data_IF_197712547401
#
_entry.id   IF_197712547401
#
_cell.length_a   1.000
_cell.length_b   1.000
_cell.length_c   1.000
_cell.angle_alpha   90.00
_cell.angle_beta   90.00
_cell.angle_gamma   90.00
#
_symmetry.space_group_name_H-M   'P 1'
#
loop_
_entity.id
_entity.type
_entity.pdbx_description
1 polymer ?
#
# COMPACT_ATOMS: atom_id res chain seq x y z
N UNK A 1 38.25 11.09 10.66
CA UNK A 1 38.42 11.95 9.14
C UNK A 1 37.33 13.05 9.22
N UNK A 2 37.75 14.23 8.58
CA UNK A 2 37.08 15.26 7.83
C UNK A 2 35.74 15.01 7.67
N UNK A 3 34.81 15.73 8.30
CA UNK A 3 33.70 15.33 7.11
C UNK A 3 32.51 16.87 6.88
N UNK A 4 31.86 16.65 6.04
CA UNK A 4 31.03 18.06 5.46
C UNK A 4 29.70 17.79 6.78
N UNK A 5 29.42 19.13 7.93
CA UNK A 5 28.79 19.44 8.56
C UNK A 5 27.34 20.31 8.20
N UNK A 6 26.03 20.37 8.25
CA UNK A 6 25.38 21.59 8.01
C UNK A 6 25.81 22.45 9.20
N UNK A 7 25.54 23.67 9.26
CA UNK A 7 25.80 24.49 10.39
C UNK A 7 25.20 24.09 11.99
N UNK A 8 25.48 24.49 13.03
CA UNK A 8 24.44 24.53 14.02
C UNK A 8 23.74 25.58 14.24
N UNK A 9 22.48 25.01 14.93
CA UNK A 9 21.37 26.13 15.32
C UNK A 9 22.28 27.23 16.24
N UNK A 10 22.36 28.48 16.23
CA UNK A 10 22.71 29.54 17.30
C UNK A 10 22.15 28.63 18.75
N UNK A 11 23.15 28.61 20.17
CA UNK A 11 22.51 28.03 21.39
C UNK A 11 22.30 26.55 21.39
N UNK A 12 22.24 25.92 20.67
CA UNK A 12 21.63 24.41 20.77
C UNK A 12 23.10 23.58 21.14
N UNK A 13 22.54 22.63 21.56
CA UNK A 13 23.92 21.66 21.99
C UNK A 13 24.58 20.85 20.56
N UNK A 14 25.80 20.54 20.36
CA UNK A 14 26.36 20.32 19.12
C UNK A 14 26.33 18.69 19.38
N UNK A 15 25.13 18.44 18.70
CA UNK A 15 24.48 17.00 18.92
C UNK A 15 23.99 16.60 17.39
N UNK A 16 24.00 15.65 16.82
CA UNK A 16 23.72 14.85 15.89
C UNK A 16 22.39 14.47 15.98
N UNK A 17 20.98 15.90 15.17
CA UNK A 17 19.96 15.89 15.43
C UNK A 17 18.84 16.89 15.09
N UNK A 18 17.62 16.53 14.48
CA UNK A 18 16.91 17.69 14.04
C UNK A 18 16.65 19.00 14.66
N UNK A 19 16.86 18.93 15.60
CA UNK A 19 16.62 20.06 16.84
C UNK A 19 17.85 20.94 16.85
N UNK A 20 18.96 20.48 16.57
CA UNK A 20 20.73 21.43 16.38
C UNK A 20 21.01 21.79 15.14
N UNK A 21 20.02 20.98 13.70
CA UNK A 21 20.99 20.83 12.45
C UNK A 21 20.41 22.47 12.47
N UNK A 22 21.43 23.00 11.48
CA UNK A 22 21.03 24.65 11.22
C UNK A 22 21.18 24.38 9.76
N UNK A 23 21.43 25.74 8.85
CA UNK A 23 21.22 25.58 7.37
C UNK A 23 22.29 24.77 6.86
N UNK A 24 22.60 24.13 5.84
CA UNK A 24 23.27 23.73 4.47
C UNK A 24 23.72 24.69 3.58
N UNK A 25 24.50 24.73 3.21
CA UNK A 25 25.59 25.60 1.97
C UNK A 25 25.90 24.87 0.96
N UNK A 26 25.39 23.14 1.18
CA UNK A 26 25.86 22.25 -0.19
C UNK A 26 24.91 21.00 -0.37
N UNK A 27 24.72 20.61 -1.66
CA UNK A 27 23.50 19.62 -1.66
C UNK A 27 24.58 18.18 -1.51
N UNK A 28 24.43 17.32 -0.82
CA UNK A 28 25.33 16.25 -1.05
C UNK A 28 23.90 14.97 -1.38
N UNK A 29 24.66 14.67 -2.04
CA UNK A 29 24.00 13.09 -2.44
C UNK A 29 24.92 12.24 -2.26
N UNK A 30 24.72 10.83 -2.17
CA UNK A 30 25.68 9.81 -2.33
C UNK A 30 25.10 8.53 -3.01
N UNK A 31 25.55 7.90 -3.81
CA UNK A 31 25.75 6.34 -4.77
C UNK A 31 26.69 5.58 -4.18
N UNK A 32 25.58 4.71 -3.60
CA UNK A 32 26.03 3.15 -2.93
C UNK A 32 26.76 2.29 -4.04
N UNK A 33 26.12 2.58 -4.95
CA UNK A 33 26.31 1.25 -6.01
C UNK A 33 26.08 1.90 -7.86
N UNK A 34 26.96 2.27 -8.33
CA UNK A 34 26.53 2.47 -10.20
C UNK A 34 27.51 1.92 -10.79
N UNK A 35 26.90 1.38 -12.03
CA UNK A 35 28.18 0.96 -13.56
C UNK A 35 28.29 1.99 -13.82
N UNK A 36 29.79 1.78 -14.81
CA UNK A 36 30.16 3.14 -15.26
C UNK A 36 29.48 3.75 -16.41
N UNK A 37 28.31 2.89 -17.04
CA UNK A 37 27.54 3.29 -17.95
C UNK A 37 26.43 4.42 -17.52
N UNK A 38 26.34 3.73 -16.23
CA UNK A 38 25.09 4.34 -15.05
C UNK A 38 25.51 5.67 -15.20
N UNK A 39 27.45 5.99 -14.68
CA UNK A 39 27.59 6.74 -13.50
C UNK A 39 27.76 8.14 -14.93
N UNK A 40 28.32 7.81 -15.68
CA UNK A 40 28.36 9.00 -17.12
C UNK A 40 26.69 9.25 -17.78
N UNK A 41 25.99 8.27 -17.36
CA UNK A 41 24.07 9.32 -17.70
C UNK A 41 24.20 10.04 -16.17
N UNK A 42 24.17 10.01 -15.19
CA UNK A 42 24.06 10.79 -14.11
C UNK A 42 24.81 11.87 -14.04
N UNK A 43 26.27 11.78 -14.45
CA UNK A 43 27.45 13.22 -14.68
C UNK A 43 26.67 13.51 -15.98
N UNK A 44 26.14 13.22 -17.26
CA UNK A 44 25.62 14.26 -18.08
C UNK A 44 24.19 14.98 -17.20
N UNK A 45 23.69 14.31 -16.46
CA UNK A 45 22.44 14.89 -15.96
C UNK A 45 22.98 15.90 -15.06
N UNK A 46 23.92 16.13 -14.11
CA UNK A 46 24.40 16.76 -12.94
C UNK A 46 25.77 17.65 -14.03
N UNK A 47 25.81 17.67 -15.20
CA UNK A 47 26.77 18.80 -15.47
C UNK A 47 26.32 20.25 -15.44
N UNK A 48 25.03 20.40 -15.82
CA UNK A 48 24.16 21.32 -15.77
C UNK A 48 24.18 22.25 -14.79
N UNK A 49 24.78 21.44 -13.37
CA UNK A 49 25.48 22.47 -11.97
C UNK A 49 26.52 22.70 -11.81
N UNK A 50 26.93 23.57 -10.40
CA UNK A 50 27.76 23.18 -10.41
C UNK A 50 28.59 22.68 -9.45
N UNK A 51 29.58 22.15 -8.92
CA UNK A 51 29.48 21.18 -8.16
C UNK A 51 30.75 20.42 -8.20
N UNK A 52 31.06 19.27 -7.28
CA UNK A 52 31.82 18.31 -7.70
C UNK A 52 31.47 17.02 -6.89
N UNK A 53 32.10 15.67 -7.85
CA UNK A 53 31.73 14.31 -7.03
C UNK A 53 32.98 14.13 -6.59
N UNK A 54 33.12 12.83 -5.33
CA UNK A 54 34.34 12.55 -5.46
C UNK A 54 34.12 10.98 -5.22
N UNK A 55 34.76 9.93 -5.25
CA UNK A 55 35.00 8.41 -5.05
C UNK A 55 35.18 8.03 -3.66
N UNK A 56 34.34 6.94 -2.94
CA UNK A 56 34.49 7.02 -1.58
C UNK A 56 35.68 6.06 -1.45
N UNK A 57 36.47 5.95 -0.04
CA UNK A 57 37.10 4.71 0.23
C UNK A 57 36.98 3.27 0.26
N UNK A 58 35.73 3.55 0.08
CA UNK A 58 35.36 1.62 -0.86
C UNK A 58 35.58 1.74 -2.09
N UNK A 59 35.68 2.65 -2.87
CA UNK A 59 35.31 2.52 -4.46
C UNK A 59 36.13 1.33 -5.29
N UNK A 60 37.49 1.05 -4.30
CA UNK A 60 37.73 -0.08 -5.01
C UNK A 60 37.72 -1.49 -4.36
N UNK A 61 36.75 -1.04 -3.69
CA UNK A 61 36.68 -2.92 -2.88
C UNK A 61 36.60 -3.64 -3.52
N UNK A 62 36.98 -4.83 -3.46
CA UNK A 62 37.02 -6.10 -4.46
C UNK A 62 35.12 -6.59 -4.22
N UNK A 63 34.36 -6.73 -3.03
CA UNK A 63 33.44 -6.64 -3.08
C UNK A 63 32.40 -5.89 -3.78
N UNK A 64 32.82 -4.65 -4.62
CA UNK A 64 31.82 -3.91 -4.94
C UNK A 64 31.35 -4.23 -6.46
N UNK A 65 31.87 -5.46 -7.13
CA UNK A 65 31.50 -6.07 -8.18
C UNK A 65 31.56 -5.20 -9.15
N UNK A 66 32.59 -4.16 -9.25
CA UNK A 66 32.51 -3.37 -11.08
C UNK A 66 31.71 -2.26 -10.60
N UNK A 67 31.10 -2.20 -9.23
CA UNK A 67 30.39 -0.66 -9.07
C UNK A 67 31.07 0.23 -8.42
N UNK A 68 30.63 1.72 -8.64
CA UNK A 68 31.22 2.92 -7.94
C UNK A 68 30.59 3.49 -6.95
N UNK A 69 30.92 3.58 -6.32
CA UNK A 69 30.49 4.67 -4.74
C UNK A 69 31.03 6.13 -5.03
N UNK A 70 30.25 7.05 -5.28
CA UNK A 70 30.21 8.13 -5.58
C UNK A 70 29.40 8.80 -4.81
N UNK A 71 30.44 10.05 -3.84
CA UNK A 71 29.43 11.42 -3.40
C UNK A 71 29.39 12.77 -4.43
N UNK A 72 28.04 13.20 -4.30
CA UNK A 72 28.34 14.38 -5.43
C UNK A 72 27.93 15.51 -4.60
N UNK A 73 28.48 16.39 -4.50
CA UNK A 73 28.46 18.14 -4.12
C UNK A 73 27.88 19.03 -4.55
N UNK A 74 26.75 19.83 -4.58
CA UNK A 74 26.31 20.48 -5.43
C UNK A 74 25.76 21.85 -4.97
N UNK A 75 26.22 22.95 -5.49
CA UNK A 75 26.15 24.75 -5.26
C UNK A 75 24.78 24.79 -5.40
N UNK A 76 23.78 24.89 -3.89
CA UNK A 76 22.45 25.01 -4.34
C UNK A 76 22.58 27.09 -4.24
N UNK A 77 21.65 27.79 -5.30
CA UNK A 77 21.08 29.21 -5.58
C UNK A 77 21.12 30.14 -4.08
N UNK A 78 20.30 29.30 -2.95
CA UNK A 78 20.52 29.76 -1.63
C UNK A 78 21.11 28.97 -0.68
N UNK A 79 21.05 29.43 0.77
CA UNK A 79 21.29 28.28 1.71
C UNK A 79 20.09 27.51 2.13
N UNK A 80 19.69 25.98 2.28
CA UNK A 80 19.19 25.74 2.71
C UNK A 80 18.68 25.23 4.14
N UNK A 81 17.34 25.32 4.77
CA UNK A 81 17.02 25.34 6.07
C UNK A 81 17.05 23.09 6.34
N UNK A 82 17.65 23.05 7.90
CA UNK A 82 17.69 21.47 8.11
C UNK A 82 16.25 20.69 7.64
N UNK A 83 14.74 21.63 7.71
CA UNK A 83 13.65 21.08 7.86
C UNK A 83 13.50 21.27 6.15
N UNK A 84 13.87 21.75 5.10
CA UNK A 84 14.09 21.88 3.55
C UNK A 84 14.62 20.80 3.08
N UNK A 85 15.80 20.60 3.75
CA UNK A 85 16.82 19.34 3.20
C UNK A 85 16.00 18.30 2.49
N UNK A 86 15.37 17.44 3.01
CA UNK A 86 14.84 16.45 2.43
C UNK A 86 13.84 16.41 1.51
N UNK A 87 13.14 17.75 1.33
CA UNK A 87 12.30 17.72 0.22
C UNK A 87 12.92 18.33 -1.17
N UNK A 88 14.19 19.15 -1.05
CA UNK A 88 15.05 19.82 -2.01
C UNK A 88 16.17 18.53 -2.15
N UNK A 89 16.76 17.65 -1.39
CA UNK A 89 17.43 16.60 -2.15
C UNK A 89 16.84 15.28 -3.02
N UNK A 90 15.46 15.01 -2.34
CA UNK A 90 14.83 14.02 -3.03
C UNK A 90 13.71 14.74 -4.40
N UNK A 91 13.83 15.73 -4.37
CA UNK A 91 13.67 16.27 -5.67
C UNK A 91 14.60 16.44 -6.38
N UNK A 92 15.37 17.03 -6.10
CA UNK A 92 16.64 17.00 -7.12
C UNK A 92 16.85 15.67 -7.99
N UNK A 93 17.38 14.51 -6.86
CA UNK A 93 17.17 13.37 -6.93
C UNK A 93 16.39 12.61 -8.23
N UNK A 94 15.16 13.38 -8.14
CA UNK A 94 13.91 12.44 -9.19
C UNK A 94 14.23 13.72 -10.25
N UNK A 95 15.05 14.43 -10.68
CA UNK A 95 15.61 15.24 -11.55
C UNK A 95 16.46 14.85 -12.83
N UNK A 96 17.22 14.61 -11.51
CA UNK A 96 18.75 13.76 -12.63
C UNK A 96 18.00 12.29 -12.68
N UNK A 97 17.49 11.38 -12.05
CA UNK A 97 16.62 10.41 -12.35
C UNK A 97 15.85 9.99 -13.48
N UNK A 98 15.23 10.95 -13.70
CA UNK A 98 14.55 11.21 -15.20
C UNK A 98 15.31 11.32 -15.76
N UNK A 99 16.60 11.71 -16.58
CA UNK A 99 17.46 11.98 -17.37
C UNK A 99 18.40 10.83 -17.68
N UNK A 100 18.64 10.04 -16.04
CA UNK A 100 19.35 8.83 -16.05
C UNK A 100 18.58 7.61 -17.03
N UNK A 101 17.01 7.91 -16.84
CA UNK A 101 16.16 6.39 -16.92
C UNK A 101 16.18 6.93 -18.65
N UNK A 102 16.30 8.16 -19.10
CA UNK A 102 16.18 8.46 -20.71
C UNK A 102 17.26 7.33 -21.50
N UNK A 103 18.13 6.96 -20.40
CA UNK A 103 20.21 7.02 -21.21
C UNK A 103 20.10 5.80 -20.58
N UNK A 104 19.96 5.21 -19.61
CA UNK A 104 20.63 4.34 -18.73
C UNK A 104 19.29 3.20 -17.96
N UNK A 105 19.33 2.24 -18.54
CA UNK A 105 18.50 0.93 -17.81
C UNK A 105 18.77 0.14 -16.68
N UNK A 106 20.42 0.54 -16.85
CA UNK A 106 20.77 -0.51 -15.22
C UNK A 106 20.48 0.50 -13.62
N UNK A 107 20.65 -0.34 -13.04
CA UNK A 107 20.30 0.41 -11.38
C UNK A 107 21.63 1.54 -11.23
N UNK A 108 20.76 2.35 -10.43
CA UNK A 108 21.28 3.55 -9.26
C UNK A 108 20.87 3.06 -8.41
N UNK A 109 21.51 3.03 -6.97
CA UNK A 109 21.73 2.82 -5.87
C UNK A 109 22.07 4.08 -5.13
N UNK A 110 21.21 4.91 -4.60
CA UNK A 110 21.35 6.08 -3.94
C UNK A 110 21.20 5.49 -2.15
N UNK A 111 21.66 6.71 -1.84
CA UNK A 111 21.85 6.55 -0.15
C UNK A 111 20.95 7.32 0.20
N UNK A 112 19.51 7.12 0.35
CA UNK A 112 18.58 8.06 1.14
C UNK A 112 18.90 8.88 2.25
N UNK A 113 19.33 7.95 3.13
CA UNK A 113 20.06 8.45 4.43
C UNK A 113 20.65 9.89 4.85
N UNK A 114 21.30 10.33 3.49
CA UNK A 114 21.97 11.37 3.53
C UNK A 114 20.89 12.74 3.72
N UNK A 115 19.78 12.08 3.14
CA UNK A 115 18.74 13.42 3.50
C UNK A 115 18.02 13.72 4.82
N UNK A 116 18.14 13.00 5.55
CA UNK A 116 18.27 13.33 7.16
C UNK A 116 18.99 14.54 7.22
N UNK A 117 17.93 15.48 8.13
CA UNK A 117 17.91 16.99 8.29
C UNK A 117 19.62 16.83 9.24
N UNK A 118 20.20 15.92 9.71
CA UNK A 118 21.13 16.16 10.80
C UNK A 118 22.29 15.24 10.12
N UNK A 119 22.10 14.41 9.01
CA UNK A 119 22.81 13.30 8.84
C UNK A 119 24.64 14.19 7.52
N UNK A 120 25.23 13.84 7.51
CA UNK A 120 26.72 13.98 7.17
C UNK A 120 27.10 13.32 5.92
N UNK A 121 28.36 13.93 5.78
CA UNK A 121 29.13 12.83 4.26
C UNK A 121 30.20 13.30 5.03
N UNK A 122 31.25 12.53 4.76
CA UNK A 122 32.18 12.21 5.42
C UNK A 122 33.34 13.04 3.44
N UNK A 123 34.49 13.55 4.01
CA UNK A 123 34.92 14.50 2.98
C UNK A 123 35.85 13.09 2.15
N UNK A 124 36.17 13.76 0.87
CA UNK A 124 36.97 12.58 0.31
C UNK A 124 38.44 12.29 0.88
N UNK A 125 38.57 10.80 0.59
CA UNK A 125 39.45 10.48 1.14
C UNK A 125 40.83 10.45 0.43
N UNK A 126 41.87 10.25 0.99
CA UNK A 126 43.10 10.84 0.22
C UNK A 126 43.29 10.39 -0.89
N UNK A 127 42.87 9.36 -1.55
CA UNK A 127 43.02 8.19 -3.16
C UNK A 127 41.61 8.41 -3.60
N UNK A 128 40.52 9.52 -3.09
CA UNK A 128 39.80 9.96 -4.28
C UNK A 128 39.92 10.49 -5.37
N UNK A 129 39.31 9.94 -6.48
CA UNK A 129 39.06 10.59 -7.72
C UNK A 129 37.96 11.64 -7.93
N UNK A 130 38.40 12.59 -8.41
CA UNK A 130 37.45 14.13 -8.34
C UNK A 130 37.13 14.76 -9.83
N UNK A 131 35.55 14.82 -9.92
CA UNK A 131 35.11 15.30 -10.76
C UNK A 131 34.62 16.71 -10.90
N UNK A 132 34.95 17.80 -11.58
CA UNK A 132 34.29 18.71 -11.00
C UNK A 132 33.16 19.35 -12.23
N UNK A 133 31.94 20.13 -11.34
CA UNK A 133 31.14 20.54 -12.75
C UNK A 133 30.72 22.16 -12.70
N UNK A 134 31.06 22.75 -13.65
CA UNK A 134 30.82 24.11 -14.00
C UNK A 134 29.67 24.83 -14.53
N UNK A 135 28.76 24.53 -14.26
CA UNK A 135 27.07 24.78 -14.44
C UNK A 135 26.62 25.67 -13.80
N UNK A 136 25.26 25.84 -13.28
CA UNK A 136 24.39 26.55 -12.48
C UNK A 136 24.33 26.31 -11.10
N UNK A 137 24.09 27.20 -10.32
CA UNK A 137 23.76 26.77 -8.77
C UNK A 137 22.37 25.52 -9.15
N UNK A 138 22.24 25.24 -8.44
CA UNK A 138 20.46 24.47 -8.36
C UNK A 138 19.91 25.64 -7.82
N UNK A 139 18.55 25.36 -8.20
CA UNK A 139 17.62 26.43 -8.00
C UNK A 139 16.53 25.93 -7.13
N UNK A 140 16.72 26.20 -5.52
CA UNK A 140 15.90 25.52 -4.67
C UNK A 140 15.00 25.82 -4.66
N UNK A 141 14.22 27.06 -4.69
CA UNK A 141 13.15 27.67 -4.70
C UNK A 141 12.10 26.93 -5.53
N UNK A 142 12.62 26.48 -6.92
CA UNK A 142 11.87 25.52 -8.47
C UNK A 142 11.91 24.39 -7.81
N UNK A 143 12.96 23.99 -6.61
CA UNK A 143 12.42 22.59 -6.62
C UNK A 143 11.37 22.49 -5.64
N UNK A 144 11.65 23.48 -4.80
CA UNK A 144 10.51 23.12 -3.54
C UNK A 144 9.45 23.74 -3.85
N UNK A 145 9.14 24.29 -5.10
CA UNK A 145 7.59 24.71 -5.66
C UNK A 145 7.05 23.52 -6.23
N UNK A 146 7.99 22.51 -6.87
CA UNK A 146 7.99 21.48 -7.56
C UNK A 146 7.22 20.20 -6.71
N UNK A 147 7.92 20.42 -5.47
CA UNK A 147 7.86 19.26 -4.56
C UNK A 147 6.55 19.48 -3.76
N UNK A 148 6.37 20.81 -3.50
CA UNK A 148 4.82 21.01 -2.63
C UNK A 148 3.98 20.79 -3.68
N UNK A 149 4.00 20.88 -4.92
CA UNK A 149 2.54 20.31 -5.83
C UNK A 149 2.87 19.25 -5.91
N UNK A 150 4.02 18.39 -5.51
CA UNK A 150 3.42 16.62 -5.57
C UNK A 150 3.01 16.29 -4.11
N UNK A 151 3.77 16.89 -2.95
CA UNK A 151 2.84 16.74 -1.76
C UNK A 151 1.34 17.04 -2.14
N UNK A 152 0.65 17.68 -2.83
CA UNK A 152 -0.73 17.92 -3.13
C UNK A 152 -1.26 16.77 -3.99
N UNK A 153 -1.02 16.53 -4.59
CA UNK A 153 -1.06 14.80 -5.13
C UNK A 153 -1.13 14.23 -4.24
N UNK A 154 -0.19 14.00 -3.63
CA UNK A 154 -0.03 13.20 -2.22
C UNK A 154 -0.61 13.50 -0.92
N UNK A 155 -0.82 14.38 -0.99
CA UNK A 155 -2.10 14.80 0.30
C UNK A 155 -3.51 14.68 0.42
N UNK A 156 -3.56 13.00 0.29
CA UNK A 156 -4.62 12.34 -0.11
C UNK A 156 -4.56 11.93 2.24
N UNK A 157 -5.49 12.16 2.74
CA UNK A 157 -5.40 11.98 4.26
C UNK A 157 -4.68 10.25 4.20
N UNK A 158 -3.67 10.60 4.82
CA UNK A 158 -2.99 9.06 5.42
C UNK A 158 -4.07 8.65 6.69
N UNK A 159 -4.69 7.32 6.04
CA UNK A 159 -5.50 6.83 7.37
C UNK A 159 -4.09 6.31 8.36
N UNK A 160 -4.10 6.61 9.49
CA UNK A 160 -3.29 6.47 10.40
C UNK A 160 -3.31 5.00 10.89
N UNK A 161 -2.77 4.43 10.03
CA UNK A 161 -1.58 3.11 10.49
C UNK A 161 -0.36 3.38 10.52
N UNK A 162 -0.03 3.47 11.70
CA UNK A 162 1.17 3.35 12.31
C UNK A 162 1.40 2.31 12.41
N UNK A 163 2.99 1.31 12.09
CA UNK A 163 3.26 0.00 12.26
C UNK A 163 2.04 -1.19 11.65
N UNK A 164 2.18 -1.58 10.30
CA UNK A 164 1.76 -2.51 9.90
C UNK A 164 1.92 -3.82 10.88
N UNK A 165 1.10 -4.27 11.70
CA UNK A 165 1.84 -5.55 12.27
C UNK A 165 1.52 -6.81 11.51
N UNK A 166 2.59 -7.47 11.78
CA UNK A 166 2.64 -8.42 10.04
C UNK A 166 1.56 -9.80 10.22
N UNK A 167 1.07 -9.29 11.33
CA UNK A 167 -0.15 -10.10 11.25
C UNK A 167 -1.61 -9.60 10.28
N UNK A 168 -1.90 -8.41 9.79
CA UNK A 168 -2.35 -7.63 9.75
C UNK A 168 -2.00 -7.76 8.13
N UNK A 169 -0.88 -7.65 7.68
CA UNK A 169 -0.38 -8.02 6.43
C UNK A 169 -0.55 -9.65 5.67
N UNK A 170 -0.51 -10.32 6.74
CA UNK A 170 -0.65 -11.85 6.44
C UNK A 170 -2.24 -11.60 6.29
N UNK A 171 -3.51 -11.02 6.98
CA UNK A 171 -5.08 -10.88 7.00
C UNK A 171 -5.02 -10.56 5.40
N UNK A 172 -4.46 -9.28 5.03
CA UNK A 172 -4.66 -9.17 4.46
C UNK A 172 -4.16 -9.99 2.54
N UNK A 173 -2.95 -10.32 2.82
CA UNK A 173 -2.06 -11.37 1.87
C UNK A 173 -3.98 -12.33 0.99
N UNK A 174 -4.12 -12.94 2.38
CA UNK A 174 -5.10 -14.23 2.64
C UNK A 174 -6.31 -13.88 1.85
N UNK A 175 -6.47 -12.21 1.51
CA UNK A 175 -7.54 -12.02 0.78
C UNK A 175 -7.77 -11.59 -0.76
N UNK A 176 -6.09 -11.70 -0.96
CA UNK A 176 -5.42 -11.36 -2.33
C UNK A 176 -5.97 -12.72 -3.32
N UNK A 177 -6.47 -12.43 -4.43
CA UNK A 177 -7.15 -13.15 -5.88
C UNK A 177 -6.57 -12.48 -7.01
N UNK A 178 -7.10 -13.05 -7.70
CA UNK A 178 -7.12 -12.94 -9.31
C UNK A 178 -7.42 -11.69 -9.70
N UNK A 179 -9.12 -11.15 -9.09
CA UNK A 179 -9.55 -10.36 -9.38
C UNK A 179 -8.75 -9.07 -8.57
N UNK A 180 -7.93 -9.40 -7.46
CA UNK A 180 -7.33 -8.36 -6.87
C UNK A 180 -6.14 -7.56 -8.20
N UNK A 181 -5.28 -8.80 -8.49
CA UNK A 181 -4.84 -8.25 -9.97
C UNK A 181 -5.14 -7.64 -10.58
N UNK A 182 -6.62 -7.87 -11.44
CA UNK A 182 -6.87 -7.34 -12.61
C UNK A 182 -7.47 -5.62 -12.06
N UNK A 183 -8.19 -6.03 -10.49
CA UNK A 183 -8.10 -4.44 -10.11
C UNK A 183 -6.67 -3.46 -10.23
N UNK A 184 -5.66 -4.13 -9.62
CA UNK A 184 -4.36 -3.47 -10.12
C UNK A 184 -3.77 -2.63 -11.62
N UNK A 185 -4.13 -4.11 -12.30
CA UNK A 185 -4.02 -3.90 -13.74
C UNK A 185 -4.81 -2.40 -14.13
N UNK A 186 -6.32 -2.21 -14.25
CA UNK A 186 -7.13 -1.55 -14.18
C UNK A 186 -6.61 -0.02 -13.49
N UNK A 187 -6.16 0.09 -12.00
CA UNK A 187 -5.90 1.00 -11.67
C UNK A 187 -4.56 1.41 -12.32
N UNK A 188 -3.43 0.86 -12.68
CA UNK A 188 -2.24 1.71 -13.20
C UNK A 188 -2.54 1.85 -14.40
N UNK A 189 -3.71 1.08 -15.57
CA UNK A 189 -3.43 1.94 -17.14
C UNK A 189 -4.58 2.93 -16.65
N UNK A 190 -5.09 3.32 -15.54
CA UNK A 190 -5.74 4.74 -15.85
C UNK A 190 -4.63 5.73 -16.35
N UNK A 191 -5.81 6.76 -16.98
CA UNK A 191 -4.80 7.72 -17.64
C UNK A 191 -4.16 9.05 -16.97
N UNK A 192 -4.43 9.02 -15.93
CA UNK A 192 -4.00 10.08 -15.44
C UNK A 192 -2.54 8.99 -14.71
N UNK A 193 -2.41 7.73 -14.46
CA UNK A 193 -1.92 6.77 -13.61
C UNK A 193 -0.57 6.53 -14.74
N UNK A 194 -0.79 5.92 -15.95
CA UNK A 194 -0.36 5.49 -16.90
C UNK A 194 0.63 7.07 -17.13
N UNK A 195 0.57 7.99 -17.22
CA UNK A 195 1.61 9.18 -17.06
C UNK A 195 2.33 8.92 -16.38
N UNK A 196 2.26 8.37 -14.70
CA UNK A 196 3.86 8.27 -13.82
C UNK A 196 4.45 7.11 -14.36
N UNK A 197 3.97 6.04 -15.26
CA UNK A 197 4.87 5.04 -16.01
C UNK A 197 5.94 5.98 -17.31
N UNK A 198 5.74 7.24 -17.27
CA UNK A 198 6.78 7.44 -19.03
C UNK A 198 7.44 8.00 -17.78
N UNK A 199 9.05 7.31 -18.45
CA UNK A 199 9.99 7.74 -17.88
C UNK A 199 10.71 8.91 -18.28
N UNK A 200 9.86 9.89 -19.31
CA UNK A 200 10.25 11.00 -20.01
C UNK A 200 9.14 11.99 -19.38
N UNK A 201 7.74 11.86 -18.18
CA UNK A 201 7.16 12.86 -18.17
C UNK A 201 7.72 13.81 -16.93
N UNK A 202 8.68 13.34 -15.96
CA UNK A 202 9.34 13.61 -14.70
C UNK A 202 8.43 13.88 -13.26
N UNK A 203 7.95 12.89 -13.23
CA UNK A 203 7.47 12.33 -12.49
C UNK A 203 7.92 10.80 -11.92
N UNK A 204 9.23 11.08 -11.65
CA UNK A 204 9.86 9.84 -11.12
C UNK A 204 9.76 9.57 -9.49
N UNK A 205 9.53 10.56 -8.67
CA UNK A 205 8.53 9.79 -7.47
C UNK A 205 7.41 9.55 -7.35
N UNK A 206 6.69 9.64 -8.21
CA UNK A 206 5.32 8.95 -8.45
C UNK A 206 5.51 7.71 -9.33
N UNK A 207 6.23 7.42 -9.94
CA UNK A 207 6.67 6.26 -10.85
C UNK A 207 7.31 5.10 -9.60
N UNK A 208 8.26 5.48 -8.40
CA UNK A 208 9.25 4.85 -7.30
C UNK A 208 8.33 4.91 -6.78
N UNK A 209 7.07 5.93 -5.97
CA UNK A 209 5.67 5.34 -5.33
C UNK A 209 5.21 3.96 -5.38
N UNK A 210 4.59 4.08 -7.09
CA UNK A 210 3.92 2.65 -7.37
C UNK A 210 4.92 1.42 -7.52
N UNK A 211 5.94 1.53 -7.53
CA UNK A 211 6.84 0.34 -7.30
C UNK A 211 6.99 -0.01 -6.03
N UNK A 212 7.03 1.02 -5.01
CA UNK A 212 6.78 0.80 -3.62
C UNK A 212 5.99 -0.06 -3.20
N UNK A 213 4.71 0.59 -3.11
CA UNK A 213 3.65 0.17 -3.17
C UNK A 213 3.19 -1.74 -3.65
N UNK A 214 3.78 -1.78 -4.57
CA UNK A 214 3.50 -3.08 -5.46
C UNK A 214 4.87 -4.10 -4.61
N UNK A 215 5.40 -3.70 -4.09
CA UNK A 215 6.88 -4.33 -3.30
C UNK A 215 6.49 -4.82 -2.18
N UNK A 216 5.06 -4.23 -1.49
CA UNK A 216 4.16 -4.58 -0.55
C UNK A 216 3.98 -6.63 -0.96
N UNK A 217 3.95 -6.74 -2.21
CA UNK A 217 4.20 -8.61 -2.47
C UNK A 217 5.35 -9.12 -2.18
N UNK A 218 6.16 -8.24 -2.14
CA UNK A 218 7.71 -9.44 -2.37
C UNK A 218 7.90 -10.18 -1.05
N UNK A 219 8.64 -11.23 -1.11
CA UNK A 219 8.72 -12.58 -0.89
C UNK A 219 7.05 -13.55 -0.07
N UNK A 220 6.16 -13.30 -1.11
CA UNK A 220 5.12 -13.78 -0.91
C UNK A 220 5.11 -14.64 -2.37
N UNK A 221 3.92 -15.59 -2.52
CA UNK A 221 3.74 -16.49 -3.31
C UNK A 221 3.20 -15.53 -4.70
N UNK A 222 2.48 -14.48 -4.54
CA UNK A 222 1.91 -13.46 -5.73
C UNK A 222 3.68 -12.18 -6.04
N UNK A 223 4.64 -12.54 -5.73
CA UNK A 223 5.55 -12.00 -6.26
C UNK A 223 5.87 -11.30 -7.87
N UNK A 224 5.75 -12.81 -8.30
CA UNK A 224 5.81 -12.89 -10.06
C UNK A 224 5.20 -12.18 -10.33
N UNK A 225 3.61 -12.82 -9.84
CA UNK A 225 2.84 -11.66 -11.12
C UNK A 225 2.63 -10.30 -10.66
N UNK A 226 2.86 -9.67 -10.03
CA UNK A 226 3.23 -8.74 -9.53
C UNK A 226 4.49 -7.79 -10.41
N UNK A 227 5.41 -8.91 -10.10
CA UNK A 227 6.73 -8.09 -11.24
C UNK A 227 6.08 -8.23 -12.71
N UNK A 228 5.64 -9.08 -13.63
CA UNK A 228 5.06 -9.31 -14.80
C UNK A 228 4.38 -7.70 -14.54
N UNK A 229 3.34 -7.47 -13.80
CA UNK A 229 2.51 -5.96 -14.20
C UNK A 229 3.68 -4.86 -13.91
N UNK A 230 4.58 -5.01 -12.82
CA UNK A 230 5.41 -3.60 -12.73
C UNK A 230 5.69 -3.55 -13.85
N UNK A 231 6.89 -4.84 -14.86
CA UNK A 231 7.58 -4.72 -16.25
C UNK A 231 6.62 -4.16 -17.02
N UNK A 232 5.53 -4.67 -17.35
CA UNK A 232 4.35 -4.40 -18.14
C UNK A 232 4.01 -3.23 -18.20
N UNK A 233 3.82 -2.33 -16.70
CA UNK A 233 3.31 -0.80 -17.22
C UNK A 233 4.44 0.13 -16.85
N UNK A 234 5.57 -0.02 -16.86
CA UNK A 234 6.58 0.63 -16.26
C UNK A 234 7.59 1.31 -17.45
N UNK A 235 7.36 -0.42 -18.67
CA UNK A 235 8.24 -0.45 -19.58
C UNK A 235 9.45 -0.37 -20.20
N UNK A 236 10.33 -0.21 -18.69
CA UNK A 236 12.11 -0.12 -18.87
C UNK A 236 12.25 -0.70 -17.17
N UNK A 237 11.62 -1.27 -16.28
CA UNK A 237 11.87 -1.44 -14.77
C UNK A 237 12.27 -2.69 -14.61
N UNK A 238 13.43 -2.50 -13.46
CA UNK A 238 13.99 -3.36 -12.82
C UNK A 238 13.22 -3.91 -11.80
N UNK A 239 12.62 -5.38 -11.45
CA UNK A 239 11.95 -5.20 -9.89
C UNK A 239 13.13 -5.61 -8.91
N UNK A 240 13.86 -6.30 -9.23
CA UNK A 240 15.29 -7.31 -8.20
C UNK A 240 16.20 -6.39 -7.78
N UNK A 241 16.35 -4.94 -7.94
CA UNK A 241 17.40 -4.14 -7.75
C UNK A 241 17.60 -3.12 -6.32
N UNK A 242 16.96 -4.09 -5.38
CA UNK A 242 16.50 -3.60 -3.88
C UNK A 242 16.19 -2.57 -3.70
N UNK A 243 16.44 -1.38 -4.89
CA UNK A 243 15.68 -0.19 -4.88
C UNK A 243 14.02 -0.30 -4.44
N UNK A 244 13.08 -0.72 -4.88
CA UNK A 244 11.72 -0.85 -4.33
C UNK A 244 11.38 -1.90 -3.10
N UNK A 245 10.69 -0.88 -2.34
CA UNK A 245 11.01 -0.92 -0.71
C UNK A 245 9.47 -0.95 -0.38
N UNK A 246 8.84 -2.02 0.45
CA UNK A 246 7.65 -2.08 0.61
C UNK A 246 7.21 -1.10 1.96
N UNK A 247 7.25 0.26 1.43
CA UNK A 247 7.42 1.36 2.31
C UNK A 247 6.39 1.66 2.79
N UNK A 248 6.02 1.51 4.38
CA UNK A 248 4.46 1.60 5.08
C UNK A 248 3.20 1.81 4.56
N UNK A 249 3.12 1.56 3.16
CA UNK A 249 1.69 1.52 2.29
C UNK A 249 1.68 0.33 1.17
N UNK A 250 0.99 -0.34 1.50
CA UNK A 250 0.56 -1.80 0.23
C UNK A 250 -0.29 -1.30 -1.08
N UNK A 251 -0.49 -2.32 -1.60
CA UNK A 251 -0.91 -1.93 -3.01
C UNK A 251 -2.36 -1.12 -3.20
N UNK A 252 -3.23 -1.47 -1.88
CA UNK A 252 -4.74 -0.76 -1.53
C UNK A 252 -4.15 0.83 -2.01
N UNK A 253 -3.37 1.61 -1.82
CA UNK A 253 -2.61 2.94 -1.87
C UNK A 253 -2.73 3.41 -3.45
N UNK A 254 -2.15 2.67 -4.59
CA UNK A 254 -2.68 2.40 -5.68
C UNK A 254 -4.62 2.77 -6.52
N UNK A 255 -5.08 2.16 -5.69
CA UNK A 255 -6.45 2.03 -5.97
C UNK A 255 -6.86 3.93 -5.55
N UNK A 256 -6.36 4.17 -4.15
CA UNK A 256 -6.48 5.36 -3.87
C UNK A 256 -6.21 6.61 -4.71
N UNK A 257 -4.66 6.43 -4.98
CA UNK A 257 -4.26 7.26 -5.83
C UNK A 257 -5.17 7.61 -7.46
N UNK A 258 -5.94 6.27 -7.99
CA UNK A 258 -6.32 6.22 -9.44
C UNK A 258 -7.85 6.57 -8.82
N UNK A 259 -8.51 6.44 -7.85
CA UNK A 259 -9.53 6.88 -7.41
C UNK A 259 -10.19 8.44 -7.04
N UNK A 260 -9.02 9.00 -6.71
CA UNK A 260 -8.94 10.47 -6.76
C UNK A 260 -8.71 10.92 -7.68
N UNK A 261 -8.30 10.35 -9.13
CA UNK A 261 -7.96 11.00 -10.42
C UNK A 261 -9.04 10.13 -11.23
N UNK A 262 -10.55 10.27 -10.71
CA UNK A 262 -11.92 9.46 -11.21
C UNK A 262 -12.27 8.15 -11.22
N UNK A 263 -11.14 7.20 -11.19
CA UNK A 263 -10.90 5.89 -11.30
C UNK A 263 -12.09 4.86 -10.27
N UNK A 264 -13.03 4.47 -11.06
CA UNK A 264 -13.85 3.53 -10.16
C UNK A 264 -13.43 2.15 -10.11
N UNK A 265 -13.30 2.06 -8.87
CA UNK A 265 -12.47 0.63 -8.43
C UNK A 265 -13.56 -0.24 -9.06
N UNK A 266 -13.28 -1.37 -9.65
CA UNK A 266 -14.17 -2.66 -10.33
C UNK A 266 -14.12 -3.94 -9.26
N UNK A 267 -13.66 -3.63 -8.23
CA UNK A 267 -13.97 -4.70 -6.77
C UNK A 267 -14.50 -4.11 -6.23
N UNK A 268 -14.54 -2.28 -5.77
CA UNK A 268 -15.53 -2.15 -4.92
C UNK A 268 -17.45 -2.07 -5.87
N UNK A 269 -17.50 -2.11 -6.95
CA UNK A 269 -18.39 -2.68 -8.00
C UNK A 269 -18.72 -3.78 -7.80
N UNK A 270 -18.00 -4.70 -7.94
CA UNK A 270 -18.24 -6.60 -7.58
C UNK A 270 -19.23 -6.87 -6.12
N UNK A 271 -18.27 -6.10 -5.42
CA UNK A 271 -19.50 -5.77 -4.08
C UNK A 271 -20.33 -5.42 -4.40
N UNK A 272 -20.86 -4.41 -4.75
CA UNK A 272 -22.37 -3.94 -5.10
C UNK A 272 -23.01 -4.76 -6.07
N UNK A 273 -22.45 -5.15 -6.90
CA UNK A 273 -23.35 -5.75 -7.91
C UNK A 273 -22.91 -7.32 -8.14
N UNK A 274 -23.28 -8.52 -7.46
CA UNK A 274 -22.80 -9.67 -7.60
C UNK A 274 -22.98 -9.88 -9.30
N UNK A 275 -22.30 -10.11 -10.24
CA UNK A 275 -22.67 -10.87 -11.28
C UNK A 275 -23.39 -12.19 -11.37
N UNK A 276 -24.31 -11.97 -11.15
CA UNK A 276 -24.83 -13.05 -11.82
C UNK A 276 -24.64 -13.42 -13.41
N UNK A 277 -24.29 -14.38 -13.85
CA UNK A 277 -24.20 -14.62 -15.34
C UNK A 277 -24.91 -16.16 -15.54
N UNK A 278 -26.42 -16.00 -15.93
CA UNK A 278 -26.36 -16.50 -16.84
C UNK A 278 -27.26 -15.54 -17.86
N UNK A 279 -27.31 -15.22 -19.09
CA UNK A 279 -28.27 -14.81 -20.03
C UNK A 279 -28.69 -16.12 -20.67
N UNK A 280 -29.81 -16.73 -20.09
CA UNK A 280 -31.28 -17.10 -21.05
C UNK A 280 -31.97 -17.71 -19.90
N UNK A 281 -33.02 -16.64 -20.12
CA UNK A 281 -34.66 -17.33 -20.31
C UNK A 281 -35.05 -15.56 -20.20
N UNK A 282 -36.26 -15.50 -21.86
CA UNK A 282 -36.92 -14.73 -22.50
C UNK A 282 -38.14 -14.34 -21.01
N UNK A 283 -38.51 -12.74 -21.49
CA UNK A 283 -39.34 -11.78 -20.74
C UNK A 283 -40.82 -12.31 -20.61
N UNK A 284 -41.07 -12.49 -19.29
CA UNK A 284 -42.42 -12.52 -18.94
C UNK A 284 -42.39 -11.46 -17.22
N UNK A 285 -42.72 -10.41 -17.73
CA UNK A 285 -43.89 -9.93 -16.24
C UNK A 285 -43.24 -9.63 -15.43
N UNK A 286 -43.45 -8.12 -15.21
CA UNK A 286 -43.01 -7.50 -13.79
C UNK A 286 -44.67 -7.72 -13.24
N UNK A 287 -44.49 -7.83 -11.21
CA UNK A 287 -44.29 -7.61 -9.93
C UNK A 287 -45.18 -8.57 -9.71
N UNK A 288 -44.93 -8.94 -8.45
CA UNK A 288 -45.93 -8.85 -6.82
C UNK A 288 -44.61 -8.94 -6.13
N UNK A 289 -44.52 -8.18 -5.08
CA UNK A 289 -43.79 -7.83 -3.59
C UNK A 289 -44.50 -8.92 -2.70
N UNK A 290 -43.87 -9.96 -2.46
CA UNK A 290 -44.66 -10.39 -1.05
C UNK A 290 -44.34 -9.79 0.18
N UNK A 291 -44.85 -9.84 0.75
CA UNK A 291 -45.12 -9.63 2.31
C UNK A 291 -44.29 -9.80 3.09
N UNK A 292 -43.06 -9.26 3.57
CA UNK A 292 -42.02 -9.80 4.18
C UNK A 292 -42.54 -9.51 5.51
N UNK A 293 -42.54 -10.56 6.73
CA UNK A 293 -42.95 -11.03 8.27
C UNK A 293 -42.10 -10.38 8.85
N UNK A 294 -43.12 -9.52 10.10
CA UNK A 294 -41.73 -8.67 11.08
C UNK A 294 -40.74 -9.21 11.41
N UNK A 295 -40.07 -8.33 11.83
CA UNK A 295 -39.18 -9.44 12.55
C UNK A 295 -39.16 -9.70 13.69
N UNK A 296 -38.63 -10.90 14.58
CA UNK A 296 -39.11 -11.52 15.45
C UNK A 296 -38.46 -10.18 16.78
N UNK A 297 -39.58 -10.15 17.88
CA UNK A 297 -39.30 -9.10 19.17
C UNK A 297 -37.95 -9.45 20.32
N UNK A 298 -37.47 -8.61 20.03
CA UNK A 298 -36.24 -9.62 20.51
C UNK A 298 -36.02 -8.29 22.23
N UNK A 299 -35.71 -8.84 23.13
CA UNK A 299 -35.35 -8.46 24.60
C UNK A 299 -34.43 -7.55 24.32
N UNK A 300 -34.43 -6.31 24.81
CA UNK A 300 -33.49 -5.11 25.01
C UNK A 300 -32.58 -5.01 25.99
N UNK A 301 -31.34 -3.80 26.26
CA UNK A 301 -31.16 -3.25 27.59
C UNK A 301 -32.12 -2.27 27.72
N UNK A 302 -32.56 -1.62 28.80
CA UNK A 302 -33.33 -0.52 29.20
C UNK A 302 -32.36 1.02 28.48
N UNK A 303 -31.14 0.84 28.92
CA UNK A 303 -30.22 1.83 29.33
C UNK A 303 -30.12 2.04 27.98
N UNK A 304 -29.16 1.01 27.15
CA UNK A 304 -28.62 1.09 25.77
C UNK A 304 -29.11 1.38 24.25
N UNK A 305 -30.96 0.27 24.45
CA UNK A 305 -31.54 -0.07 23.41
C UNK A 305 -30.98 -1.16 22.79
N UNK A 306 -29.85 -1.92 22.97
CA UNK A 306 -28.81 -3.09 22.62
C UNK A 306 -29.52 -4.51 22.66
N UNK A 307 -29.96 -5.66 21.55
CA UNK A 307 -30.26 -6.51 22.08
C UNK A 307 -29.63 -7.44 22.79
N UNK A 308 -30.26 -7.84 23.89
CA UNK A 308 -29.56 -8.87 24.63
C UNK A 308 -28.93 -9.81 24.35
N UNK A 309 -27.67 -10.46 24.66
CA UNK A 309 -26.75 -11.88 23.87
C UNK A 309 -27.59 -12.71 25.03
N UNK A 310 -28.87 -12.79 24.74
CA UNK A 310 -29.34 -14.03 25.45
C UNK A 310 -29.78 -15.64 24.40
N UNK A 311 -29.62 -16.72 24.89
CA UNK A 311 -30.02 -18.01 24.18
C UNK A 311 -30.71 -17.52 23.30
N UNK A 312 -32.61 -16.83 24.02
CA UNK A 312 -33.98 -17.16 23.68
C UNK A 312 -33.77 -16.17 22.31
N UNK A 313 -32.60 -14.76 22.31
CA UNK A 313 -32.32 -13.94 21.38
C UNK A 313 -31.83 -14.11 20.24
N UNK A 314 -31.06 -14.78 20.22
CA UNK A 314 -29.89 -15.75 19.21
C UNK A 314 -30.42 -16.42 18.62
N UNK A 315 -31.91 -17.56 19.26
CA UNK A 315 -32.28 -18.54 18.71
C UNK A 315 -33.17 -18.00 17.47
N UNK A 316 -33.91 -16.54 17.85
CA UNK A 316 -34.58 -16.33 17.49
C UNK A 316 -34.20 -15.69 16.10
N UNK A 317 -33.01 -14.85 16.32
CA UNK A 317 -32.52 -14.35 15.04
C UNK A 317 -31.74 -15.25 13.83
N UNK A 318 -31.45 -16.39 14.59
CA UNK A 318 -30.89 -17.40 13.41
C UNK A 318 -31.68 -18.38 12.89
N UNK A 319 -32.96 -18.59 14.01
CA UNK A 319 -34.13 -19.09 13.20
C UNK A 319 -35.04 -18.36 11.85
N UNK A 320 -34.18 -16.63 11.39
CA UNK A 320 -34.69 -15.57 10.59
C UNK A 320 -33.41 -15.75 9.52
N UNK A 321 -33.94 -16.60 8.48
CA UNK A 321 -32.62 -16.33 7.21
C UNK A 321 -32.44 -15.08 6.81
N UNK A 322 -33.58 -14.13 6.85
CA UNK A 322 -33.60 -12.34 6.57
C UNK A 322 -33.13 -11.63 7.40
N UNK A 323 -32.59 -12.22 9.12
CA UNK A 323 -31.58 -11.73 9.68
C UNK A 323 -30.67 -11.92 9.67
N UNK A 324 -30.13 -13.25 9.53
CA UNK A 324 -28.74 -13.61 9.69
C UNK A 324 -28.40 -13.70 8.39
N UNK A 325 -29.12 -13.20 7.27
CA UNK A 325 -28.16 -13.64 5.85
C UNK A 325 -28.66 -15.06 5.65
N UNK A 326 -28.28 -16.20 6.64
CA UNK A 326 -27.75 -17.20 6.09
C UNK A 326 -29.31 -18.51 7.27
N UNK A 327 -29.66 -19.24 6.57
CA UNK A 327 -30.38 -20.36 6.74
C UNK A 327 -29.57 -21.73 7.16
N UNK A 328 -30.31 -21.79 8.78
CA UNK A 328 -29.35 -22.67 9.77
C UNK A 328 -30.23 -24.09 9.79
N UNK A 329 -29.81 -25.20 9.48
CA UNK A 329 -30.40 -26.38 9.49
C UNK A 329 -29.75 -27.39 10.67
N UNK A 330 -30.39 -28.65 10.96
CA UNK A 330 -29.49 -29.95 11.12
C UNK A 330 -29.95 -31.01 10.46
N UNK A 331 -29.06 -31.75 10.13
CA UNK A 331 -28.85 -32.72 9.11
C UNK A 331 -29.05 -34.06 10.23
N UNK A 332 -30.17 -34.92 10.20
CA UNK A 332 -30.04 -35.92 11.12
C UNK A 332 -29.11 -37.32 10.65
N UNK A 333 -29.14 -36.96 9.34
CA UNK A 333 -28.54 -38.18 8.76
C UNK A 333 -26.77 -38.29 9.33
N UNK A 334 -26.31 -37.25 9.15
CA UNK A 334 -24.91 -37.03 9.47
C UNK A 334 -24.66 -36.16 10.75
N UNK A 335 -25.78 -35.90 11.31
CA UNK A 335 -25.27 -35.46 12.71
C UNK A 335 -25.01 -34.33 12.90
N UNK A 336 -25.02 -33.27 11.98
CA UNK A 336 -23.91 -31.96 11.75
C UNK A 336 -25.38 -30.93 11.41
N UNK A 337 -25.13 -29.49 12.18
CA UNK A 337 -25.20 -28.89 11.82
C UNK A 337 -24.94 -28.38 10.95
N UNK A 338 -25.93 -27.94 9.55
CA UNK A 338 -26.09 -26.84 8.49
C UNK A 338 -26.11 -26.16 7.98
N UNK A 339 -25.74 -24.92 7.19
CA UNK A 339 -26.13 -23.88 6.43
C UNK A 339 -26.11 -23.71 5.37
N UNK A 340 -26.76 -22.64 4.68
CA UNK A 340 -27.06 -22.41 3.57
C UNK A 340 -27.18 -20.90 3.47
N UNK A 341 -27.33 -20.57 1.88
CA UNK A 341 -27.46 -19.04 2.09
C UNK A 341 -29.19 -19.13 1.57
N UNK A 342 -29.91 -17.21 2.03
CA UNK A 342 -30.70 -17.03 2.38
C UNK A 342 -31.68 -17.60 1.06
N UNK A 343 -32.47 -18.57 0.68
CA UNK A 343 -33.46 -18.86 -0.38
C UNK A 343 -32.70 -20.14 -1.25
N UNK A 344 -31.35 -20.50 -0.48
CA UNK A 344 -30.07 -21.56 -1.34
C UNK A 344 -30.71 -22.58 -0.74
N UNK A 345 -30.67 -23.97 -1.23
CA UNK A 345 -30.95 -25.40 -0.93
C UNK A 345 -29.28 -25.98 -0.87
N UNK A 346 -28.44 -25.18 -1.47
CA UNK A 346 -27.05 -26.19 -1.26
C UNK A 346 -26.32 -25.72 -0.11
N UNK A 347 -26.87 -27.11 1.04
CA UNK A 347 -26.47 -26.76 2.66
C UNK A 347 -24.91 -27.71 3.13
N UNK A 348 -24.37 -26.47 3.24
CA UNK A 348 -22.56 -27.11 3.33
C UNK A 348 -22.46 -27.18 5.47
N UNK A 349 -22.01 -27.90 5.66
CA UNK A 349 -21.84 -27.95 7.56
C UNK A 349 -21.11 -26.78 8.24
N UNK A 350 -21.61 -26.24 8.90
CA UNK A 350 -21.37 -25.07 9.80
C UNK A 350 -19.97 -25.11 10.16
N UNK A 351 -18.52 -24.27 9.75
CA UNK A 351 -17.35 -24.54 10.65
C UNK A 351 -17.07 -23.44 11.44
N UNK A 352 -15.94 -23.61 12.49
CA UNK A 352 -15.79 -22.58 13.33
C UNK A 352 -15.75 -21.19 12.33
N UNK A 353 -14.94 -21.24 11.39
CA UNK A 353 -15.53 -19.69 10.95
C UNK A 353 -16.43 -19.05 11.00
N UNK A 354 -17.39 -20.01 10.30
CA UNK A 354 -18.64 -19.66 10.14
C UNK A 354 -19.71 -19.10 11.64
N UNK A 355 -19.66 -19.79 12.78
CA UNK A 355 -19.86 -19.00 13.84
C UNK A 355 -19.05 -17.91 13.95
N UNK A 356 -17.87 -17.42 13.25
CA UNK A 356 -17.66 -16.15 13.69
C UNK A 356 -18.32 -15.19 13.08
N UNK A 357 -18.50 -15.78 11.62
CA UNK A 357 -19.53 -14.52 10.67
C UNK A 357 -20.61 -14.77 11.20
N UNK A 358 -21.48 -15.59 11.88
CA UNK A 358 -23.06 -15.47 12.80
C UNK A 358 -22.94 -14.05 13.43
N UNK A 359 -21.71 -14.29 14.73
CA UNK A 359 -21.12 -13.01 15.59
C UNK A 359 -21.20 -11.76 15.01
N UNK A 360 -20.44 -11.74 13.97
CA UNK A 360 -20.22 -10.52 13.33
C UNK A 360 -21.08 -9.76 13.19
N UNK A 361 -22.33 -10.60 12.71
CA UNK A 361 -23.71 -10.31 11.59
C UNK A 361 -24.75 -9.66 13.09
N UNK A 362 -24.76 -10.75 14.16
CA UNK A 362 -25.78 -10.49 15.23
C UNK A 362 -25.17 -9.07 15.88
N UNK A 363 -23.82 -8.75 16.26
CA UNK A 363 -23.38 -7.61 16.80
C UNK A 363 -23.25 -6.59 15.43
N UNK A 364 -23.15 -6.29 14.22
CA UNK A 364 -23.66 -5.76 13.66
C UNK A 364 -25.32 -5.10 13.30
N UNK A 365 -25.69 -6.41 13.71
CA UNK A 365 -27.47 -6.25 13.75
C UNK A 365 -28.18 -5.58 15.60
N UNK A 366 -27.24 -5.22 15.97
CA UNK A 366 -27.13 -4.88 17.46
C UNK A 366 -27.23 -5.51 18.27
N UNK A 367 -26.94 -6.74 18.57
CA UNK A 367 -26.79 -7.33 20.11
C UNK A 367 -25.55 -6.96 20.40
N UNK A 368 -25.83 -7.29 21.83
CA UNK A 368 -24.53 -7.11 22.98
C UNK A 368 -23.23 -8.44 22.20
N UNK A 369 -22.45 -8.25 22.75
CA UNK A 369 -21.10 -9.30 22.20
C UNK A 369 -21.68 -10.98 22.57
N UNK A 370 -21.76 -11.28 21.57
CA UNK A 370 -22.11 -12.77 21.64
C UNK A 370 -21.02 -13.36 21.89
N UNK A 371 -20.87 -14.31 23.09
CA UNK A 371 -19.47 -15.17 23.53
C UNK A 371 -19.50 -16.45 22.57
N UNK A 372 -18.94 -17.09 22.63
CA UNK A 372 -18.19 -18.57 21.67
C UNK A 372 -19.00 -19.82 21.86
N UNK A 373 -18.99 -19.30 23.30
CA UNK A 373 -20.49 -20.65 23.74
C UNK A 373 -21.30 -20.21 23.63
N UNK A 374 -22.28 -19.22 23.52
CA UNK A 374 -23.39 -18.34 23.12
C UNK A 374 -23.84 -19.07 21.99
N UNK A 375 -22.68 -18.56 20.94
CA UNK A 375 -22.82 -19.03 19.39
C UNK A 375 -23.21 -20.44 19.25
N UNK A 376 -22.72 -21.37 19.64
CA UNK A 376 -22.58 -22.94 19.32
C UNK A 376 -23.87 -23.67 19.46
N UNK A 377 -23.10 -24.91 19.32
CA UNK A 377 -24.65 -26.27 18.98
C UNK A 377 -25.68 -25.82 20.15
N UNK A 378 -25.60 -24.86 21.11
CA UNK A 378 -27.37 -25.07 21.95
C UNK A 378 -28.30 -24.00 21.38
N UNK A 379 -27.18 -22.42 20.24
CA UNK A 379 -28.58 -21.92 20.05
C UNK A 379 -29.19 -22.26 18.48
N UNK A 380 -28.21 -23.07 18.35
CA UNK A 380 -28.53 -23.16 16.49
C UNK A 380 -29.49 -24.82 16.96
N UNK A 381 -29.19 -25.78 17.69
CA UNK A 381 -30.32 -26.78 18.13
C UNK A 381 -31.87 -26.69 18.93
N UNK A 382 -31.79 -25.17 19.38
CA UNK A 382 -32.90 -25.20 20.13
C UNK A 382 -34.26 -24.58 19.25
N UNK A 383 -34.11 -23.88 17.81
CA UNK A 383 -35.54 -23.91 17.03
C UNK A 383 -35.56 -25.03 16.29
N UNK A 384 -34.72 -25.97 16.10
CA UNK A 384 -34.54 -27.28 14.90
C UNK A 384 -35.59 -28.26 16.01
N UNK A 385 -36.22 -28.49 16.91
CA UNK A 385 -37.28 -29.24 18.13
C UNK A 385 -38.82 -28.88 17.53
N UNK A 386 -38.73 -27.68 16.49
CA UNK A 386 -39.84 -27.51 16.28
C UNK A 386 -40.20 -27.07 14.88
N UNK A 387 -39.28 -27.00 13.78
CA UNK A 387 -39.76 -26.24 12.59
C UNK A 387 -38.54 -27.28 11.65
N UNK A 388 -38.27 -28.34 10.15
CA UNK A 388 -38.02 -28.34 9.33
C UNK A 388 -36.40 -29.46 9.35
N UNK A 389 -36.78 -30.14 8.36
CA UNK A 389 -35.98 -31.63 8.07
C UNK A 389 -34.99 -30.76 6.99
N UNK A 390 -34.06 -31.07 6.97
CA UNK A 390 -33.05 -30.39 5.50
C UNK A 390 -33.73 -31.68 4.48
N UNK A 391 -34.25 -31.50 3.15
CA UNK A 391 -34.81 -32.22 2.39
C UNK A 391 -33.75 -32.98 1.67
N UNK A 392 -33.82 -34.63 2.20
CA UNK A 392 -32.61 -35.73 1.48
C UNK A 392 -32.73 -35.44 0.18
N UNK A 393 -31.32 -35.23 -0.71
CA UNK A 393 -30.42 -35.43 -1.66
C UNK A 393 -30.50 -36.74 -2.19
N UNK A 394 -31.93 -37.78 -2.57
CA UNK A 394 -31.36 -38.90 -3.18
C UNK A 394 -30.75 -39.01 -4.91
#
# INVERSE_FOLDING_TARGET
>A
MPYLWCTFKPGMPRRRCDTSAGDLYVLPLDLDGISEEGWQSVKSAISDYRGFSYTTASHKHPAVNGESRIRIVLEPSRPITAAEKPRVLQQLQAHIMHVVMLNYDGPVRWDDSVYGSAQIIYLPDENAEFESFNGRPVDVDTLLAEAAKGEECDRLPASDTNSVDDLERLVQLDNVNDETFDDIRSALWHLDVIADAEGSCGRYLAWIAMGNRLAWFKGTEYEERVRELWIEWSAAAKWDNDALKADRTGYQAIFKRTGDAGWINPGSERMKHPVAVVEDFEDLGAVEAANKTPWPAFVRKDKTGVIKNTIDNVSKAVARPDFCGVQVCFDQFRDEIMLAEEGDNQWVPITGPDFSRLRITLERRQFDPVSKELSGMQCCWLPMRTRSIAPSSG
#
